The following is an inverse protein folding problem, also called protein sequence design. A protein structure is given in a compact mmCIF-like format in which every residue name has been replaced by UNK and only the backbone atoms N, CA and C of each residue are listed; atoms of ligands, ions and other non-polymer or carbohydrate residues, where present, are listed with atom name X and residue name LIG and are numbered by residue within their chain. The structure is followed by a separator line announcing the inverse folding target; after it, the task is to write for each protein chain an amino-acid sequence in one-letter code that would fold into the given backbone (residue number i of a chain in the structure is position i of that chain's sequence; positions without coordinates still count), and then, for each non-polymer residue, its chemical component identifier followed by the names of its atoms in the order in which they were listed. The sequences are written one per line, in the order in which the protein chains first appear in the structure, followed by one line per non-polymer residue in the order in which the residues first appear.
data_IF_714632507864
#
_entry.id   IF_714632507864
#
_cell.length_a   1.000
_cell.length_b   1.000
_cell.length_c   1.000
_cell.angle_alpha   90.00
_cell.angle_beta   90.00
_cell.angle_gamma   90.00
#
_symmetry.space_group_name_H-M   'P 1'
#
loop_
_entity.id
_entity.type
_entity.pdbx_description
1 polymer ?
#
# COMPACT_ATOMS: atom_id res chain seq x y z
N UNK A 1 22.10 44.54 -26.82
CA UNK A 1 20.74 43.44 -26.30
C UNK A 1 21.26 43.64 -25.07
N UNK A 2 19.83 43.75 -24.41
CA UNK A 2 20.24 43.52 -22.68
C UNK A 2 19.91 42.15 -21.95
N UNK A 3 21.20 41.96 -21.37
CA UNK A 3 21.16 40.43 -20.72
C UNK A 3 19.96 40.38 -19.58
N UNK A 4 19.35 39.70 -19.78
CA UNK A 4 18.31 39.17 -18.79
C UNK A 4 18.90 38.75 -17.54
N UNK A 5 19.14 39.45 -16.38
CA UNK A 5 19.01 38.72 -15.25
C UNK A 5 17.96 37.88 -14.58
N UNK A 6 17.74 36.87 -14.58
CA UNK A 6 17.31 36.12 -13.80
C UNK A 6 17.15 36.29 -12.19
N UNK A 7 16.18 36.81 -11.92
CA UNK A 7 16.33 37.09 -10.32
C UNK A 7 15.31 35.69 -9.83
N UNK A 8 16.33 35.16 -9.05
CA UNK A 8 15.48 34.12 -8.52
C UNK A 8 15.27 34.72 -7.32
N UNK A 9 13.68 34.94 -6.93
CA UNK A 9 13.06 35.15 -5.97
C UNK A 9 12.65 33.78 -4.87
N UNK A 10 13.88 33.57 -4.27
CA UNK A 10 13.36 32.68 -3.16
C UNK A 10 12.83 33.40 -2.15
N UNK A 11 11.14 33.13 -2.79
CA UNK A 11 10.33 32.69 -1.50
C UNK A 11 10.25 31.61 -0.76
N UNK A 12 10.69 31.99 0.21
CA UNK A 12 10.43 30.84 1.51
C UNK A 12 8.79 30.60 1.58
N UNK A 13 8.75 29.29 1.49
CA UNK A 13 7.35 28.25 1.89
C UNK A 13 7.89 27.06 2.93
N UNK A 14 8.69 27.09 3.26
CA UNK A 14 9.77 25.70 4.25
C UNK A 14 9.16 25.24 5.62
N UNK A 15 7.65 25.41 5.47
CA UNK A 15 6.64 24.93 6.34
C UNK A 15 5.91 23.35 5.82
N UNK A 16 5.80 22.88 4.71
CA UNK A 16 5.27 21.64 4.38
C UNK A 16 6.21 20.11 4.17
N UNK A 17 7.54 20.76 4.23
CA UNK A 17 8.52 19.16 4.20
C UNK A 17 8.24 18.82 5.53
N UNK A 18 8.76 19.51 7.02
CA UNK A 18 9.41 18.99 7.83
C UNK A 18 7.98 18.10 8.30
N UNK A 19 7.13 19.05 8.78
CA UNK A 19 5.49 18.72 9.59
C UNK A 19 5.19 16.70 9.01
N UNK A 20 5.22 17.15 7.46
CA UNK A 20 5.01 15.47 7.24
C UNK A 20 5.74 14.33 7.72
N UNK A 21 7.22 15.01 7.62
CA UNK A 21 8.10 13.64 8.63
C UNK A 21 7.82 12.98 9.58
N UNK A 22 7.55 13.79 10.59
CA UNK A 22 6.85 13.32 12.24
C UNK A 22 5.31 12.85 12.45
N UNK A 23 4.62 13.26 11.06
CA UNK A 23 3.32 11.90 11.08
C UNK A 23 3.71 10.78 10.68
N UNK A 24 2.49 9.82 11.63
CA UNK A 24 2.91 8.45 11.35
C UNK A 24 2.54 7.90 9.88
N UNK A 25 3.56 6.98 9.42
CA UNK A 25 3.60 6.56 7.86
C UNK A 25 2.71 5.21 7.71
N UNK A 26 1.83 5.70 6.65
CA UNK A 26 0.98 4.59 6.89
C UNK A 26 1.46 3.34 4.89
N UNK A 27 1.15 2.06 4.55
CA UNK A 27 1.37 1.45 3.70
C UNK A 27 0.07 1.56 3.52
N UNK A 28 0.14 1.37 1.90
CA UNK A 28 -1.15 1.00 1.19
C UNK A 28 -1.32 -0.04 0.44
N UNK A 29 -1.48 -1.45 -0.09
CA UNK A 29 -2.17 -2.39 -0.46
C UNK A 29 -3.43 -3.14 -1.00
N UNK A 30 -3.29 -3.46 -1.95
CA UNK A 30 -4.47 -4.10 -2.45
C UNK A 30 -4.76 -5.50 -1.93
N UNK A 31 -6.28 -5.88 -1.94
CA UNK A 31 -6.43 -7.55 -1.47
C UNK A 31 -6.51 -8.53 -2.36
N UNK A 32 -5.78 -7.91 -3.82
CA UNK A 32 -5.66 -8.87 -4.97
C UNK A 32 -4.22 -9.30 -4.55
N UNK A 33 -3.36 -8.97 -4.03
CA UNK A 33 -1.71 -9.06 -3.58
C UNK A 33 -1.23 -8.25 -2.46
N UNK A 34 -1.34 -8.68 -1.63
CA UNK A 34 -0.88 -8.18 -0.18
C UNK A 34 0.61 -7.95 -0.39
N UNK A 35 1.90 -8.97 -1.03
CA UNK A 35 2.97 -8.66 -1.12
C UNK A 35 3.22 -7.45 -2.39
N UNK A 36 2.44 -6.27 -2.53
CA UNK A 36 2.57 -5.67 -3.78
C UNK A 36 2.19 -4.49 -2.75
N UNK A 37 2.86 -2.93 -2.64
CA UNK A 37 2.42 -1.68 -2.05
C UNK A 37 2.05 -0.95 -2.93
N UNK A 38 1.79 0.37 -2.94
CA UNK A 38 1.32 1.39 -3.76
C UNK A 38 2.30 2.35 -3.43
N UNK A 39 3.02 2.98 -4.40
CA UNK A 39 4.10 3.39 -4.84
C UNK A 39 4.17 4.38 -5.72
N UNK A 40 4.92 5.81 -5.53
CA UNK A 40 5.45 6.31 -6.82
C UNK A 40 6.37 5.97 -7.68
N UNK A 41 6.53 5.65 -9.09
CA UNK A 41 7.54 5.60 -9.93
C UNK A 41 7.13 6.46 -11.31
N UNK A 42 8.47 7.22 -11.79
CA UNK A 42 8.01 8.34 -12.68
C UNK A 42 7.24 8.84 -12.84
N UNK A 43 6.38 9.83 -11.97
CA UNK A 43 5.35 10.89 -11.57
C UNK A 43 4.25 10.14 -11.82
N UNK A 44 4.61 8.46 -11.78
CA UNK A 44 3.07 7.64 -11.85
C UNK A 44 2.59 7.20 -10.31
N UNK A 45 1.37 6.49 -10.01
CA UNK A 45 0.95 5.79 -9.09
C UNK A 45 0.89 4.21 -9.28
N UNK A 46 1.44 3.61 -9.04
CA UNK A 46 1.84 1.90 -9.27
C UNK A 46 2.02 1.19 -7.84
N UNK A 47 1.84 -0.11 -8.52
CA UNK A 47 1.75 -1.30 -7.21
C UNK A 47 3.02 -1.37 -7.92
N UNK A 48 3.98 -1.71 -6.64
CA UNK A 48 5.01 -2.50 -6.70
C UNK A 48 5.75 -3.66 -5.37
N UNK A 49 6.46 -4.67 -5.94
CA UNK A 49 6.72 -5.47 -4.44
C UNK A 49 7.23 -4.46 -3.21
N UNK A 50 6.55 -4.98 -1.91
CA UNK A 50 6.92 -4.68 -0.59
C UNK A 50 8.58 -4.22 -0.65
N UNK A 51 9.04 -3.09 -0.09
CA UNK A 51 9.95 -2.92 0.34
C UNK A 51 9.83 -1.76 0.91
N UNK A 52 10.72 -2.46 2.62
CA UNK A 52 10.55 -1.61 3.91
C UNK A 52 11.28 -0.20 3.54
N UNK A 53 12.71 -0.22 3.09
CA UNK A 53 13.76 0.47 2.43
C UNK A 53 12.78 1.71 1.78
N UNK A 54 11.97 1.59 0.90
CA UNK A 54 11.50 2.27 -0.28
C UNK A 54 10.69 3.51 0.69
N UNK A 55 11.36 4.17 0.33
CA UNK A 55 10.73 5.69 0.74
C UNK A 55 9.56 6.34 0.07
N UNK A 56 9.30 6.14 -1.16
CA UNK A 56 8.49 5.73 -2.28
C UNK A 56 7.23 5.45 -1.86
N UNK A 57 6.98 4.03 -0.97
CA UNK A 57 6.00 3.20 -0.64
C UNK A 57 5.41 4.26 0.85
N UNK A 58 5.92 4.88 1.49
CA UNK A 58 5.23 5.30 1.99
C UNK A 58 4.62 6.11 2.46
N UNK A 59 2.96 6.40 2.77
CA UNK A 59 2.58 7.51 2.51
C UNK A 59 1.92 8.04 4.35
N UNK A 60 1.18 9.44 3.93
CA UNK A 60 0.80 9.84 5.46
C UNK A 60 -0.54 10.40 4.70
N UNK A 61 -1.84 9.60 5.67
CA UNK A 61 -3.18 9.90 5.81
C UNK A 61 -3.71 11.32 5.75
N UNK A 62 -3.97 12.38 5.74
CA UNK A 62 -4.54 13.38 6.76
C UNK A 62 -5.64 13.35 6.56
N UNK A 63 -6.49 13.45 7.78
CA UNK A 63 -7.74 13.75 7.79
C UNK A 63 -8.37 14.76 8.31
N UNK A 64 -7.42 16.09 8.24
CA UNK A 64 -7.77 17.58 8.59
C UNK A 64 -8.96 18.07 7.99
N UNK A 65 -9.69 17.30 7.02
CA UNK A 65 -11.45 18.11 6.19
C UNK A 65 -12.22 17.00 6.77
N UNK A 66 -12.30 15.64 7.53
CA UNK A 66 -12.62 14.47 7.58
C UNK A 66 -13.69 14.88 8.50
N UNK A 67 -14.26 15.75 9.44
CA UNK A 67 -15.43 16.16 10.39
C UNK A 67 -16.20 17.28 8.93
N UNK A 68 -16.12 18.12 8.16
CA UNK A 68 -16.74 18.83 7.01
C UNK A 68 -16.78 17.98 6.06
N UNK A 69 -15.88 17.51 5.40
CA UNK A 69 -16.20 16.90 3.81
C UNK A 69 -16.49 15.37 4.53
N UNK A 70 -17.36 15.08 3.59
CA UNK A 70 -17.80 13.28 3.56
C UNK A 70 -18.53 13.32 2.09
N UNK A 71 -18.61 11.89 1.82
CA UNK A 71 -18.59 11.51 0.40
C UNK A 71 -20.41 11.36 0.32
N UNK A 72 -21.47 10.90 -0.73
CA UNK A 72 -22.38 11.08 -0.68
C UNK A 72 -23.37 9.66 0.53
N UNK A 73 -22.37 8.80 0.77
CA UNK A 73 -23.05 8.21 1.57
C UNK A 73 -22.61 7.80 3.29
N UNK A 74 -21.81 9.25 3.61
CA UNK A 74 -21.41 9.99 4.73
C UNK A 74 -20.11 9.75 5.52
N UNK A 75 -19.50 9.23 4.50
CA UNK A 75 -18.00 8.45 4.73
C UNK A 75 -16.91 9.93 4.98
N UNK A 76 -15.81 9.66 5.85
CA UNK A 76 -15.01 10.81 6.21
C UNK A 76 -13.92 11.23 5.34
N UNK A 77 -13.62 12.46 4.72
CA UNK A 77 -12.70 12.34 3.65
C UNK A 77 -11.46 12.41 4.39
N UNK A 78 -10.15 11.70 3.43
CA UNK A 78 -9.19 12.51 3.85
C UNK A 78 -7.96 12.14 2.10
N UNK A 79 -7.12 12.58 2.85
CA UNK A 79 -5.94 13.57 1.97
C UNK A 79 -4.71 11.85 1.66
N UNK A 80 -4.49 11.45 0.26
CA UNK A 80 -3.47 10.09 1.00
C UNK A 80 -2.00 11.11 0.34
N UNK A 81 -0.95 11.51 0.61
CA UNK A 81 -0.04 12.15 -0.14
C UNK A 81 1.16 10.92 0.49
N UNK A 82 1.75 10.98 -0.28
CA UNK A 82 3.59 10.99 -0.08
C UNK A 82 4.47 10.90 0.15
N UNK A 83 4.87 10.29 1.53
CA UNK A 83 6.29 10.89 2.03
C UNK A 83 7.07 11.63 1.59
N UNK A 84 7.94 10.89 0.18
CA UNK A 84 9.17 10.96 -0.15
C UNK A 84 8.67 11.93 -1.22
N UNK A 85 7.73 12.30 -2.30
CA UNK A 85 7.44 13.24 -3.15
C UNK A 85 6.70 14.54 -2.54
N UNK A 86 6.06 14.31 -1.49
CA UNK A 86 5.05 15.63 -0.85
C UNK A 86 3.84 15.59 -1.96
N UNK A 87 3.22 14.91 -2.75
CA UNK A 87 2.70 15.00 -3.73
C UNK A 87 1.23 13.82 -3.15
N UNK A 88 0.33 14.37 -3.25
CA UNK A 88 -1.12 13.67 -3.12
C UNK A 88 -1.44 13.38 -4.57
N UNK A 89 -2.28 11.83 -4.21
CA UNK A 89 -3.39 11.68 -5.33
C UNK A 89 -4.32 12.05 -5.59
N UNK A 90 -4.69 12.57 -6.76
CA UNK A 90 -5.77 13.11 -7.32
C UNK A 90 -6.62 12.24 -8.13
N UNK A 91 -7.84 12.82 -8.34
CA UNK A 91 -8.79 11.98 -8.59
C UNK A 91 -8.14 12.36 -10.36
N UNK A 92 -8.79 11.33 -11.22
CA UNK A 92 -9.17 11.39 -12.69
C UNK A 92 -10.01 12.23 -13.45
N UNK A 93 -10.14 12.15 -14.67
CA UNK A 93 -11.44 12.31 -15.59
C UNK A 93 -12.49 11.56 -15.60
N UNK A 94 -12.21 10.07 -15.31
CA UNK A 94 -13.08 8.86 -15.50
C UNK A 94 -12.67 8.00 -14.85
N UNK A 95 -13.39 6.84 -15.35
CA UNK A 95 -13.15 5.53 -15.22
C UNK A 95 -12.15 5.27 -16.39
N UNK A 96 -11.46 3.69 -16.13
CA UNK A 96 -10.20 3.89 -16.84
C UNK A 96 -8.91 4.24 -16.54
N UNK A 97 -9.13 5.40 -16.37
CA UNK A 97 -7.92 6.97 -16.16
C UNK A 97 -7.25 6.49 -15.38
N UNK A 98 -5.62 6.72 -15.07
CA UNK A 98 -4.88 6.46 -13.83
C UNK A 98 -5.18 8.34 -13.21
N UNK A 99 -5.09 7.65 -12.09
CA UNK A 99 -4.93 8.78 -10.99
C UNK A 99 -3.82 9.60 -11.04
N UNK A 100 -4.51 11.08 -10.86
CA UNK A 100 -2.83 11.93 -10.76
C UNK A 100 -2.26 11.66 -9.80
N UNK A 101 -1.30 13.33 -9.29
CA UNK A 101 -0.57 13.51 -8.85
C UNK A 101 -0.70 14.77 -8.66
N UNK A 102 -0.45 15.62 -7.72
CA UNK A 102 -0.20 17.00 -7.46
C UNK A 102 0.35 17.39 -5.89
N UNK A 103 1.48 18.69 -6.14
CA UNK A 103 1.81 18.74 -4.84
C UNK A 103 0.35 19.36 -3.64
N UNK A 104 1.00 18.67 -2.43
CA UNK A 104 -0.22 18.43 -1.51
C UNK A 104 0.34 20.03 -0.67
N UNK A 105 -1.14 20.95 -0.83
CA UNK A 105 -1.01 22.21 0.17
C UNK A 105 -1.65 21.79 1.39
N UNK A 106 -1.89 21.73 2.77
CA UNK A 106 -2.60 21.64 3.47
C UNK A 106 -3.89 22.51 3.93
N UNK A 107 -2.90 23.71 3.77
CA UNK A 107 -4.14 24.95 3.92
C UNK A 107 -5.44 25.36 2.94
N UNK A 108 -5.11 24.52 1.92
CA UNK A 108 -6.08 24.46 0.63
C UNK A 108 -7.33 23.26 0.48
N UNK A 109 -8.31 23.78 0.95
CA UNK A 109 -9.46 22.12 0.87
C UNK A 109 -9.26 22.43 -1.02
N UNK A 110 -9.04 21.12 -1.69
CA UNK A 110 -8.81 20.85 -3.03
C UNK A 110 -9.65 19.16 -2.80
N UNK A 111 -10.93 19.28 -3.55
CA UNK A 111 -11.72 17.92 -3.06
C UNK A 111 -11.19 17.11 -4.00
N UNK A 112 -10.64 17.58 -5.01
CA UNK A 112 -10.11 16.81 -5.93
C UNK A 112 -8.90 15.61 -6.03
N UNK A 113 -8.20 15.48 -4.72
CA UNK A 113 -7.25 14.85 -3.69
C UNK A 113 -8.07 14.26 -2.61
N UNK A 114 -9.43 14.52 -2.13
CA UNK A 114 -10.03 14.17 -0.87
C UNK A 114 -10.61 12.69 -1.49
N UNK A 115 -10.55 11.42 -0.71
CA UNK A 115 -11.07 10.26 -0.90
C UNK A 115 -11.61 9.71 0.13
N UNK A 116 -12.39 8.84 0.23
CA UNK A 116 -13.03 8.33 1.53
C UNK A 116 -13.00 6.53 1.69
N UNK A 117 -12.79 5.99 2.50
CA UNK A 117 -12.80 4.41 2.67
C UNK A 117 -14.61 4.29 3.24
N UNK A 118 -15.34 3.23 2.44
CA UNK A 118 -16.22 2.61 2.74
C UNK A 118 -16.42 1.99 3.62
N UNK A 119 -17.72 1.34 3.92
CA UNK A 119 -17.59 0.39 5.32
C UNK A 119 -16.65 -0.70 4.87
N UNK A 120 -16.46 -1.60 5.67
CA UNK A 120 -15.45 -2.83 5.89
C UNK A 120 -16.18 -4.08 5.33
N UNK A 121 -15.60 -4.16 4.12
CA UNK A 121 -15.61 -5.79 2.80
C UNK A 121 -15.52 -6.98 3.68
N UNK A 122 -14.63 -7.09 4.60
CA UNK A 122 -14.48 -8.26 4.88
C UNK A 122 -12.67 -8.08 5.57
N UNK A 123 -12.06 -8.45 6.27
CA UNK A 123 -10.82 -8.65 7.25
C UNK A 123 -10.10 -7.17 7.17
N UNK A 124 -11.16 -6.37 7.18
CA UNK A 124 -10.16 -4.71 7.45
C UNK A 124 -10.44 -4.20 6.09
N UNK A 125 -10.26 -5.07 4.92
CA UNK A 125 -10.53 -4.32 3.04
C UNK A 125 -11.75 -3.39 2.80
N UNK A 126 -11.20 -1.84 2.52
CA UNK A 126 -12.33 -0.91 2.19
C UNK A 126 -12.26 -0.75 0.52
N UNK A 127 -12.95 -0.30 -0.07
CA UNK A 127 -13.12 0.75 -0.73
C UNK A 127 -12.40 1.95 -1.06
N UNK A 128 -12.05 2.61 -1.66
CA UNK A 128 -11.27 3.76 -1.81
C UNK A 128 -11.85 4.34 -2.62
N UNK A 129 -12.68 5.53 -2.19
CA UNK A 129 -13.44 6.14 -3.54
C UNK A 129 -13.40 7.71 -3.55
N UNK A 130 -13.64 8.54 -4.61
CA UNK A 130 -13.29 9.75 -4.89
C UNK A 130 -14.71 10.44 -3.91
N UNK A 131 -14.60 11.41 -3.25
CA UNK A 131 -14.98 11.91 -2.23
C UNK A 131 -16.65 12.57 -2.65
N UNK A 132 -16.17 12.99 -4.33
CA UNK A 132 -17.59 13.53 -4.97
C UNK A 132 -18.14 12.74 -5.82
N UNK A 133 -18.22 11.77 -5.86
CA UNK A 133 -18.51 10.63 -6.29
C UNK A 133 -18.23 9.18 -6.07
N UNK A 134 -18.91 8.64 -5.30
CA UNK A 134 -18.86 7.33 -4.83
C UNK A 134 -18.71 5.76 -5.98
N UNK A 135 -19.78 6.28 -7.46
CA UNK A 135 -19.68 5.40 -8.15
C UNK A 135 -18.43 5.10 -8.76
N UNK A 136 -17.30 5.83 -8.52
CA UNK A 136 -15.75 5.20 -8.91
C UNK A 136 -14.81 4.96 -7.61
N UNK A 137 -14.19 4.15 -7.55
CA UNK A 137 -13.47 3.27 -6.86
C UNK A 137 -12.05 3.39 -7.92
N UNK A 138 -10.50 3.71 -6.39
CA UNK A 138 -9.97 3.43 -6.96
C UNK A 138 -9.48 1.42 -7.12
N UNK A 139 -8.96 1.51 -8.39
CA UNK A 139 -8.98 -0.06 -8.98
C UNK A 139 -7.02 -0.06 -9.41
N UNK A 140 -6.54 -1.29 -8.61
CA UNK A 140 -5.12 -1.73 -9.59
C UNK A 140 -5.82 -2.36 -10.76
N UNK A 141 -5.56 -2.08 -11.94
CA UNK A 141 -5.99 -1.87 -13.24
C UNK A 141 -5.48 -3.29 -13.53
N UNK A 142 -6.24 -4.00 -14.33
CA UNK A 142 -6.20 -5.51 -14.55
C UNK A 142 -5.75 -6.57 -13.26
N UNK A 143 -5.53 -5.85 -12.42
CA UNK A 143 -4.77 -6.85 -11.08
C UNK A 143 -5.95 -8.03 -10.83
N UNK A 144 -6.45 -8.13 -11.33
CA UNK A 144 -7.81 -8.95 -10.94
C UNK A 144 -7.02 -10.42 -11.74
N UNK A 145 -7.17 -11.85 -11.14
CA UNK A 145 -6.58 -13.19 -11.71
C UNK A 145 -7.67 -13.54 -12.94
N UNK A 146 -8.21 -12.99 -13.47
CA UNK A 146 -8.85 -13.48 -14.49
C UNK A 146 -7.93 -12.17 -15.57
N UNK A 147 -7.67 -10.83 -15.68
CA UNK A 147 -6.99 -10.30 -16.29
C UNK A 147 -5.37 -10.25 -16.41
N UNK A 148 -4.57 -10.65 -15.48
CA UNK A 148 -3.38 -10.46 -14.97
C UNK A 148 -2.96 -10.59 -14.35
N UNK A 149 -3.80 -10.47 -13.01
CA UNK A 149 -3.30 -10.29 -10.94
C UNK A 149 -2.17 -8.99 -11.33
N UNK A 150 -1.96 -8.95 -10.19
CA UNK A 150 -1.11 -7.81 -10.14
C UNK A 150 0.59 -7.92 -9.85
N UNK A 151 1.10 -7.28 -10.70
CA UNK A 151 2.70 -7.17 -10.71
C UNK A 151 3.34 -6.16 -10.59
N UNK A 152 4.71 -6.27 -10.76
CA UNK A 152 5.30 -5.11 -11.01
C UNK A 152 5.02 -3.71 -11.46
N UNK A 153 4.63 -2.60 -11.43
CA UNK A 153 3.62 -1.45 -12.65
C UNK A 153 2.74 -1.55 -12.52
N UNK A 154 1.92 -2.66 -11.75
CA UNK A 154 0.27 -2.56 -11.89
C UNK A 154 0.16 -1.25 -11.59
N UNK A 155 -0.97 -0.27 -12.86
CA UNK A 155 -1.59 0.74 -13.13
C UNK A 155 -2.20 1.13 -12.18
N UNK A 156 -2.79 2.51 -11.01
CA UNK A 156 -4.06 2.67 -10.20
C UNK A 156 -4.61 3.77 -11.29
N UNK A 157 -6.16 3.10 -11.51
CA UNK A 157 -7.17 3.76 -12.23
C UNK A 157 -8.33 3.87 -11.33
N UNK A 158 -9.22 4.30 -12.33
CA UNK A 158 -10.26 4.50 -11.61
C UNK A 158 -11.67 3.88 -12.26
N UNK A 159 -12.21 2.93 -11.83
CA UNK A 159 -13.18 1.95 -11.84
C UNK A 159 -14.44 2.06 -11.28
N UNK A 160 -15.73 1.85 -11.87
CA UNK A 160 -17.25 1.06 -11.45
C UNK A 160 -17.07 0.13 -10.56
N UNK A 161 -17.45 -0.39 -9.72
CA UNK A 161 -17.26 -1.00 -8.47
C UNK A 161 -18.04 -2.40 -9.20
N UNK A 162 -17.43 -3.51 -8.94
CA UNK A 162 -17.17 -4.49 -9.50
C UNK A 162 -16.91 -5.60 -8.46
N UNK A 163 -16.79 -5.54 -7.29
CA UNK A 163 -16.39 -6.38 -5.86
C UNK A 163 -15.22 -7.27 -6.53
N UNK A 164 -14.18 -6.69 -6.86
CA UNK A 164 -12.99 -7.39 -7.60
C UNK A 164 -12.08 -6.86 -6.12
N UNK A 165 -11.70 -8.17 -5.72
CA UNK A 165 -10.50 -8.05 -4.95
C UNK A 165 -9.47 -7.07 -4.87
N UNK A 166 -8.77 -6.47 -6.13
CA UNK A 166 -8.42 -5.65 -7.17
C UNK A 166 -8.78 -4.41 -6.70
N UNK A 167 -9.90 -3.61 -6.26
CA UNK A 167 -10.42 -2.88 -5.64
C UNK A 167 -10.58 -2.28 -4.12
N UNK A 168 -10.47 -3.29 -3.73
CA UNK A 168 -10.45 -3.58 -1.97
C UNK A 168 -9.19 -2.92 -1.58
N UNK A 169 -9.13 -2.26 -0.75
CA UNK A 169 -7.62 -1.55 -0.21
C UNK A 169 -7.62 -1.79 1.75
N UNK A 170 -6.14 -1.93 1.83
CA UNK A 170 -5.86 -1.63 3.05
C UNK A 170 -4.61 -0.48 3.41
N UNK A 171 -5.15 0.29 4.20
CA UNK A 171 -4.30 1.69 4.42
C UNK A 171 -3.93 1.35 5.59
N UNK A 172 -2.56 0.63 6.17
CA UNK A 172 -2.15 1.02 7.52
C UNK A 172 -1.20 1.30 8.20
N UNK A 173 -1.22 1.29 9.26
CA UNK A 173 0.29 2.40 9.87
C UNK A 173 1.45 1.33 9.43
N UNK A 174 2.10 1.78 9.04
CA UNK A 174 3.66 1.35 8.71
C UNK A 174 4.32 0.43 9.84
N UNK A 175 4.25 0.44 10.76
CA UNK A 175 4.48 -0.06 11.94
C UNK A 175 3.71 -1.32 12.54
N UNK A 176 2.13 -1.57 11.59
CA UNK A 176 1.76 -3.00 11.72
C UNK A 176 2.40 -3.53 10.90
N UNK A 177 2.68 -3.21 9.46
CA UNK A 177 3.32 -3.65 8.59
C UNK A 177 4.21 -4.13 8.87
N UNK A 178 5.67 -3.89 9.20
CA UNK A 178 6.56 -4.19 9.73
C UNK A 178 6.47 -5.32 10.83
N UNK A 179 5.83 -5.17 11.73
CA UNK A 179 5.40 -6.29 13.12
C UNK A 179 4.81 -7.59 11.87
N UNK A 180 3.89 -7.81 11.16
CA UNK A 180 3.40 -8.27 10.54
C UNK A 180 4.34 -9.41 9.06
N UNK A 181 5.21 -8.57 9.19
CA UNK A 181 6.19 -9.05 8.55
C UNK A 181 7.34 -9.63 9.19
N UNK A 182 7.51 -9.58 9.92
CA UNK A 182 8.56 -10.00 11.39
C UNK A 182 7.53 -11.51 11.84
N UNK A 183 6.38 -11.57 12.15
CA UNK A 183 5.50 -12.53 12.98
C UNK A 183 5.89 -13.79 11.42
N UNK A 184 5.43 -13.16 10.38
CA UNK A 184 5.06 -13.84 9.04
C UNK A 184 6.87 -15.06 8.75
N UNK A 185 7.83 -14.18 8.84
CA UNK A 185 9.33 -14.92 8.96
C UNK A 185 9.41 -15.19 9.62
N UNK A 186 8.84 -15.64 11.00
CA UNK A 186 9.03 -16.68 12.37
C UNK A 186 8.19 -17.84 12.07
N UNK A 187 6.87 -17.13 11.71
CA UNK A 187 6.28 -18.99 11.49
C UNK A 187 6.95 -19.57 10.34
N UNK A 188 7.66 -19.00 8.97
CA UNK A 188 7.99 -19.60 8.24
C UNK A 188 9.43 -20.15 8.60
N UNK A 189 10.02 -19.46 9.23
CA UNK A 189 11.33 -20.11 9.73
C UNK A 189 11.17 -21.22 10.80
N UNK A 190 9.72 -21.23 11.91
CA UNK A 190 9.62 -22.34 12.19
C UNK A 190 9.21 -23.70 11.82
N UNK A 191 8.50 -23.46 10.83
CA UNK A 191 7.81 -24.41 9.65
C UNK A 191 9.05 -25.01 9.36
N UNK A 192 10.11 -24.46 8.52
CA UNK A 192 11.20 -24.78 7.71
C UNK A 192 12.15 -25.66 8.82
N UNK A 193 12.23 -25.14 10.21
CA UNK A 193 12.90 -26.09 10.86
C UNK A 193 12.30 -27.44 11.53
N UNK A 194 11.02 -27.21 11.62
CA UNK A 194 10.51 -28.74 11.98
C UNK A 194 10.18 -30.15 10.84
N UNK A 195 10.35 -29.23 9.83
CA UNK A 195 10.04 -29.83 8.51
C UNK A 195 11.82 -30.61 8.12
N UNK A 196 12.56 -29.96 8.34
CA UNK A 196 13.87 -30.26 8.64
C UNK A 196 14.44 -31.59 9.70
N UNK A 197 13.98 -30.67 10.90
CA UNK A 197 13.54 -31.92 11.90
C UNK A 197 13.10 -32.97 11.84
N UNK A 198 12.03 -33.27 11.21
CA UNK A 198 11.38 -33.93 10.93
C UNK A 198 11.94 -35.24 9.40
N UNK A 199 12.86 -34.57 8.73
CA UNK A 199 13.03 -35.62 7.57
C UNK A 199 14.53 -35.75 8.58
N UNK A 200 15.29 -34.85 9.28
CA UNK A 200 16.22 -35.91 9.95
C UNK A 200 16.19 -36.69 10.85
N UNK A 201 14.99 -37.18 11.41
CA UNK A 201 14.66 -38.11 12.70
C UNK A 201 13.61 -39.22 11.61
N UNK A 202 13.44 -39.13 10.81
CA UNK A 202 12.48 -40.26 9.57
C UNK A 202 14.18 -41.23 8.72
N UNK A 203 14.80 -40.09 8.65
CA UNK A 203 16.13 -40.47 8.28
C UNK A 203 17.17 -41.45 9.35
N UNK A 204 17.44 -40.85 10.50
CA UNK A 204 17.70 -41.46 11.44
C UNK A 204 17.22 -43.00 11.93
N UNK A 205 15.93 -43.18 11.81
CA UNK A 205 14.76 -43.95 12.26
C UNK A 205 16.01 -45.37 11.76
N UNK A 206 16.07 -45.79 10.12
CA UNK A 206 16.60 -47.32 10.22
C UNK A 206 18.14 -47.37 10.53
N UNK A 207 18.67 -46.38 10.66
CA UNK A 207 20.01 -46.52 11.47
C UNK A 207 19.66 -47.18 13.01
N UNK A 208 18.71 -46.42 13.66
CA UNK A 208 18.31 -46.72 15.00
C UNK A 208 18.36 -48.42 15.03
N UNK A 209 17.01 -48.52 14.17
CA UNK A 209 16.65 -49.63 14.09
C UNK A 209 17.86 -51.35 14.13
N UNK A 210 19.07 -50.41 12.86
CA UNK A 210 19.73 -51.39 12.96
C UNK A 210 21.01 -51.72 13.89
N UNK A 211 20.65 -50.42 14.66
CA UNK A 211 22.05 -50.44 15.89
C UNK A 211 21.09 -51.51 17.24
N UNK A 212 19.76 -51.44 16.85
CA UNK A 212 19.16 -52.42 18.26
C UNK A 212 19.25 -53.65 17.47
N UNK A 213 18.93 -54.24 16.33
CA UNK A 213 19.26 -55.28 15.73
C UNK A 213 20.78 -55.77 16.00
N UNK A 214 21.63 -54.99 16.13
CA UNK A 214 22.87 -55.69 16.28
C UNK A 214 22.83 -55.82 17.83
N UNK A 215 22.97 -55.17 18.60
CA UNK A 215 22.68 -55.43 20.10
C UNK A 215 21.68 -55.79 20.50
N UNK A 216 21.02 -57.17 19.90
CA UNK A 216 20.26 -58.02 20.31
C UNK A 216 20.35 -59.66 19.85
N UNK A 217 22.04 -59.42 19.82
CA UNK A 217 22.21 -60.35 18.69
C UNK A 217 23.20 -61.60 19.44
N UNK A 218 22.69 -61.05 20.80
CA UNK A 218 23.99 -61.64 22.19
C UNK A 218 23.32 -62.87 22.51
#
# INVERSE_FOLDING_TARGET
MPSFIHQQTHQSGSASGLDLYNKPSFKVYSKAEPDFHLTIRDGRVILARSNPSDEFQNWFKDEKFSTRVKDSEGCPAFALVNKATGQAIKHSIGEANPVQLIPYNPDVLDESILWTQSKDMGDGFRAVRMVNNTHLNVDAFHGDKKSGGVHDGTTIVLWKWNKGDNQLWKIIPAQYCKFLNKQNTRIYNSYLRFTISLKLCVMALPFLEAILYLLNLE
#
